data_IF_628737681424
#
_entry.id   IF_628737681424
#
_cell.length_a   1.000
_cell.length_b   1.000
_cell.length_c   1.000
_cell.angle_alpha   90.00
_cell.angle_beta   90.00
_cell.angle_gamma   90.00
#
_symmetry.space_group_name_H-M   'P 1'
#
loop_
_entity.id
_entity.type
_entity.pdbx_description
1 polymer ?
#
# COMPACT_ATOMS: atom_id res chain seq x y z
N UNK A 1 -11.41 -6.65 0.57
CA UNK A 1 -12.94 -5.90 0.49
C UNK A 1 -12.92 -4.64 1.95
N UNK A 2 -11.91 -4.46 2.73
CA UNK A 2 -12.38 -3.88 3.92
C UNK A 2 -11.78 -2.43 4.11
N UNK A 3 -10.71 -1.67 3.20
CA UNK A 3 -10.29 -0.69 3.01
C UNK A 3 -11.21 0.53 3.01
N UNK A 4 -12.00 0.93 2.27
CA UNK A 4 -12.24 2.09 1.91
C UNK A 4 -13.68 2.22 3.22
N UNK A 5 -14.51 1.10 3.10
CA UNK A 5 -15.69 1.38 4.57
C UNK A 5 -14.72 1.67 5.72
N UNK A 6 -13.46 1.24 6.48
CA UNK A 6 -12.92 1.64 6.96
C UNK A 6 -12.27 3.40 7.12
N UNK A 7 -12.43 3.71 6.02
CA UNK A 7 -12.28 5.02 5.72
C UNK A 7 -13.42 6.07 6.18
N UNK A 8 -14.69 5.52 5.79
CA UNK A 8 -15.92 6.46 5.96
C UNK A 8 -16.16 5.77 7.59
N UNK A 9 -15.90 4.87 8.07
CA UNK A 9 -16.31 4.15 9.97
C UNK A 9 -15.22 5.04 10.57
N UNK A 10 -13.79 5.36 10.31
CA UNK A 10 -12.66 5.41 10.99
C UNK A 10 -12.04 6.95 10.80
N UNK A 11 -12.74 7.25 9.95
CA UNK A 11 -11.59 8.72 9.26
C UNK A 11 -10.97 8.44 8.52
N UNK A 12 -10.31 9.33 7.35
CA UNK A 12 -9.27 9.64 6.85
C UNK A 12 -7.78 9.45 7.32
N UNK A 13 -7.77 10.13 8.69
CA UNK A 13 -6.35 10.54 9.69
C UNK A 13 -5.87 8.69 9.81
N UNK A 14 -6.61 7.98 10.79
CA UNK A 14 -6.53 7.29 10.78
C UNK A 14 -6.45 6.01 10.65
N UNK A 15 -6.85 5.90 9.04
CA UNK A 15 -6.67 5.25 7.70
C UNK A 15 -5.12 5.63 7.21
N UNK A 16 -5.03 6.59 6.62
CA UNK A 16 -3.58 7.05 6.32
C UNK A 16 -2.32 6.69 7.06
N UNK A 17 -2.71 6.86 8.78
CA UNK A 17 -1.70 6.89 9.63
C UNK A 17 -1.45 4.76 9.43
N UNK A 18 -2.53 3.84 9.25
CA UNK A 18 -2.22 3.05 9.11
C UNK A 18 -2.01 2.40 7.48
N UNK A 19 -2.02 2.72 6.89
CA UNK A 19 -1.47 2.65 5.14
C UNK A 19 -0.02 2.86 5.32
N UNK A 20 0.41 4.06 6.09
CA UNK A 20 1.96 4.40 6.07
C UNK A 20 2.60 3.51 7.16
N UNK A 21 1.73 2.99 8.01
CA UNK A 21 2.32 1.46 8.54
C UNK A 21 2.59 0.56 8.13
N UNK A 22 1.11 0.15 7.21
CA UNK A 22 1.53 -0.68 6.02
C UNK A 22 2.36 -0.56 4.92
N UNK A 23 2.94 0.03 4.37
CA UNK A 23 3.78 0.45 3.75
C UNK A 23 5.03 0.46 4.28
N UNK A 24 5.34 0.96 5.47
CA UNK A 24 6.82 0.81 6.32
C UNK A 24 6.97 -1.08 6.50
N UNK A 25 5.75 -1.67 6.92
CA UNK A 25 6.03 -3.09 7.11
C UNK A 25 6.37 -4.30 5.54
N UNK A 26 5.88 -3.42 4.45
CA UNK A 26 6.02 -3.86 3.29
C UNK A 26 8.09 -3.71 2.61
N UNK A 27 8.09 -2.04 2.95
CA UNK A 27 10.21 -1.92 3.24
C UNK A 27 10.78 -2.82 4.01
N UNK A 28 10.44 -3.01 5.08
CA UNK A 28 10.51 -3.60 6.60
C UNK A 28 11.17 -5.35 5.82
N UNK A 29 9.90 -5.90 4.66
CA UNK A 29 9.50 -7.36 4.33
C UNK A 29 10.79 -7.14 3.07
N UNK A 30 10.55 -6.03 2.42
CA UNK A 30 11.62 -6.24 1.22
C UNK A 30 13.05 -6.20 1.92
N UNK A 31 13.65 -5.64 3.08
CA UNK A 31 14.65 -5.48 3.80
C UNK A 31 15.16 -6.86 4.28
N UNK A 32 14.08 -7.40 4.89
CA UNK A 32 14.23 -8.96 5.54
C UNK A 32 14.88 -9.63 4.19
N UNK A 33 14.19 -9.58 3.19
CA UNK A 33 14.03 -10.10 1.95
C UNK A 33 15.69 -9.98 1.14
N UNK A 34 15.67 -8.96 1.26
CA UNK A 34 17.61 -8.43 0.87
C UNK A 34 18.70 -9.19 1.97
N UNK A 35 18.48 -9.44 3.43
CA UNK A 35 19.34 -10.19 4.54
C UNK A 35 19.14 -11.88 3.76
N UNK A 36 18.15 -12.30 3.25
CA UNK A 36 17.80 -13.88 3.15
C UNK A 36 18.54 -14.23 2.19
N UNK A 37 18.81 -13.02 0.84
CA UNK A 37 19.43 -12.94 -0.44
C UNK A 37 20.70 -13.26 0.01
N UNK A 38 21.36 -12.30 1.12
CA UNK A 38 22.62 -12.04 1.20
C UNK A 38 22.95 -13.72 2.35
N UNK A 39 22.30 -13.72 2.86
CA UNK A 39 22.59 -15.19 3.51
C UNK A 39 22.84 -16.30 2.92
N UNK A 40 21.53 -16.16 1.83
CA UNK A 40 21.79 -17.14 1.18
C UNK A 40 22.80 -17.74 0.30
N UNK A 41 23.16 -16.32 -0.48
CA UNK A 41 25.10 -16.49 -0.87
C UNK A 41 25.92 -17.27 0.04
N UNK A 42 25.95 -16.93 0.83
CA UNK A 42 26.65 -17.70 2.22
C UNK A 42 26.66 -18.98 2.16
N UNK A 43 25.81 -19.45 2.12
CA UNK A 43 25.10 -20.64 2.25
C UNK A 43 25.37 -21.85 1.20
N UNK A 44 25.28 -21.01 -0.03
CA UNK A 44 25.32 -21.81 -0.92
C UNK A 44 27.02 -21.97 -1.63
N UNK A 45 27.67 -20.81 -0.88
CA UNK A 45 29.24 -20.63 -1.51
C UNK A 45 30.03 -22.31 -0.40
N UNK A 46 29.00 -23.07 0.34
CA UNK A 46 29.66 -24.11 1.28
C UNK A 46 30.03 -25.39 0.52
N UNK A 47 29.63 -26.15 1.10
CA UNK A 47 29.70 -27.85 0.78
C UNK A 47 28.51 -28.17 -0.74
N UNK A 48 28.55 -29.33 -0.67
CA UNK A 48 27.53 -29.68 -1.79
C UNK A 48 26.24 -30.20 -1.03
N UNK A 49 26.50 -30.40 0.11
CA UNK A 49 25.18 -30.63 0.78
C UNK A 49 24.24 -29.21 1.19
N UNK A 50 25.36 -28.19 1.03
CA UNK A 50 24.31 -26.73 1.44
C UNK A 50 24.01 -25.92 0.50
N UNK A 51 24.40 -26.69 -0.63
CA UNK A 51 23.77 -25.66 -1.90
C UNK A 51 22.65 -25.93 -2.25
N UNK A 52 21.66 -26.82 -1.87
CA UNK A 52 20.40 -27.03 -2.01
C UNK A 52 19.32 -26.21 -1.17
N UNK A 53 19.70 -26.26 -0.01
CA UNK A 53 19.47 -25.34 1.05
C UNK A 53 19.95 -23.32 0.68
N UNK A 54 21.35 -23.51 0.08
CA UNK A 54 21.43 -22.02 -0.45
C UNK A 54 21.05 -21.31 -1.34
N UNK A 55 20.52 -22.18 -2.47
CA UNK A 55 19.53 -21.52 -3.92
C UNK A 55 18.30 -21.59 -3.66
N UNK A 56 17.64 -22.38 -2.50
CA UNK A 56 16.24 -21.97 -1.95
C UNK A 56 16.20 -20.97 -1.23
N UNK A 57 17.09 -20.29 -0.33
CA UNK A 57 17.32 -19.07 0.14
C UNK A 57 17.17 -18.04 -0.87
N UNK A 58 18.45 -18.47 -2.34
CA UNK A 58 18.01 -17.54 -3.00
C UNK A 58 16.50 -16.66 -3.73
N UNK A 59 15.89 -17.87 -4.12
CA UNK A 59 14.66 -18.33 -4.62
C UNK A 59 13.74 -17.42 -3.92
N UNK A 60 13.56 -18.00 -2.68
CA UNK A 60 12.51 -17.02 -1.42
C UNK A 60 13.06 -16.05 -0.91
N UNK A 61 14.48 -15.55 -1.32
CA UNK A 61 14.51 -13.88 -0.75
C UNK A 61 14.30 -13.24 -1.90
N UNK A 62 14.71 -14.11 -3.36
CA UNK A 62 14.28 -12.84 -4.57
C UNK A 62 12.90 -12.81 -4.65
N UNK A 63 11.81 -13.53 -4.40
CA UNK A 63 10.47 -13.46 -4.78
C UNK A 63 10.33 -12.65 -3.26
N UNK A 64 10.61 -12.71 -2.31
CA UNK A 64 9.94 -12.21 -1.22
C UNK A 64 10.33 -10.75 -1.54
N UNK A 65 11.68 -9.99 -1.88
CA UNK A 65 12.57 -9.02 -2.43
C UNK A 65 11.53 -8.74 -3.49
N UNK A 66 11.06 -9.33 -4.58
CA UNK A 66 10.37 -8.56 -5.94
C UNK A 66 8.75 -8.55 -4.83
N UNK A 67 8.46 -9.47 -4.64
CA UNK A 67 6.53 -9.13 -3.58
C UNK A 67 6.69 -7.83 -3.26
N UNK A 68 7.71 -7.75 -1.89
CA UNK A 68 7.23 -6.54 -1.44
C UNK A 68 7.59 -5.51 -2.02
N UNK A 69 8.56 -5.09 -2.70
CA UNK A 69 9.38 -4.13 -3.81
C UNK A 69 7.88 -3.69 -4.46
N UNK A 70 7.30 -4.37 -4.97
CA UNK A 70 5.99 -4.08 -6.12
C UNK A 70 4.60 -3.57 -4.89
N UNK A 71 4.58 -4.35 -3.73
CA UNK A 71 3.70 -4.28 -2.90
C UNK A 71 3.99 -2.44 -2.19
N UNK A 72 4.98 -2.50 -1.78
CA UNK A 72 5.22 -0.91 -1.20
C UNK A 72 5.16 0.54 -2.55
N UNK A 73 5.51 -0.22 -3.37
CA UNK A 73 5.45 0.97 -4.37
C UNK A 73 4.12 1.28 -4.32
N UNK A 74 3.02 0.68 -4.53
CA UNK A 74 1.25 0.51 -5.23
C UNK A 74 0.99 1.08 -3.80
N UNK A 75 1.07 0.49 -2.61
CA UNK A 75 0.60 1.36 -1.58
C UNK A 75 1.17 2.76 -1.25
N UNK A 76 2.10 2.95 -1.45
CA UNK A 76 2.79 4.85 -1.61
C UNK A 76 2.42 5.34 -2.50
N UNK A 77 2.35 4.95 -3.81
CA UNK A 77 1.55 5.76 -4.47
C UNK A 77 0.34 6.06 -4.45
N UNK A 78 -0.89 5.11 -3.91
CA UNK A 78 -2.41 5.47 -3.01
C UNK A 78 -1.91 6.54 -1.87
N UNK A 79 -0.95 6.18 -1.33
CA UNK A 79 -0.70 7.22 0.09
C UNK A 79 -0.81 8.98 -0.66
N UNK A 80 0.28 8.32 -1.49
CA UNK A 80 0.43 9.81 -2.16
C UNK A 80 -0.25 10.73 -3.23
N UNK A 81 -1.05 10.00 -3.70
CA UNK A 81 -2.36 10.40 -4.46
C UNK A 81 -3.54 11.05 -4.13
N UNK A 82 -4.16 10.25 -2.96
CA UNK A 82 -4.64 10.26 -1.93
C UNK A 82 -4.41 11.55 -1.27
N UNK A 83 -3.23 11.54 -0.19
CA UNK A 83 -2.62 12.45 -0.17
C UNK A 83 -2.25 13.98 -0.44
N UNK A 84 -2.05 14.41 -1.55
CA UNK A 84 -1.87 15.09 -2.68
C UNK A 84 -3.46 16.23 -2.51
N UNK A 85 -4.50 15.39 -3.03
CA UNK A 85 -5.81 15.51 -3.13
C UNK A 85 -6.53 15.80 -1.63
N UNK A 86 -5.99 15.12 -0.30
CA UNK A 86 -6.27 15.59 0.79
C UNK A 86 -7.04 17.31 1.35
N UNK A 87 -6.22 17.98 0.73
CA UNK A 87 -6.74 19.52 0.87
C UNK A 87 -7.95 20.16 0.42
N UNK A 88 -8.60 20.85 0.96
CA UNK A 88 -9.92 21.42 0.89
C UNK A 88 -9.57 22.25 -0.10
N UNK A 89 -10.30 23.09 -1.06
CA UNK A 89 -10.11 23.75 -2.40
C UNK A 89 -10.77 25.37 -2.02
N UNK A 90 -11.76 25.56 -1.12
CA UNK A 90 -12.38 26.67 -0.11
C UNK A 90 -11.40 27.17 1.33
N UNK A 91 -10.67 26.17 1.64
CA UNK A 91 -10.42 26.69 3.03
C UNK A 91 -9.27 26.15 3.52
N UNK A 92 -8.27 25.72 2.17
CA UNK A 92 -6.75 24.72 2.49
C UNK A 92 -6.77 24.02 3.90
N UNK A 93 -7.57 23.70 4.19
CA UNK A 93 -7.50 22.52 5.33
C UNK A 93 -7.57 21.04 4.89
N UNK A 94 -6.64 21.05 5.20
CA UNK A 94 -5.95 19.50 5.47
C UNK A 94 -5.97 18.68 6.50
N UNK A 95 -6.71 17.22 5.24
CA UNK A 95 -6.85 15.86 6.31
C UNK A 95 -8.53 16.14 6.99
N UNK A 96 -8.76 17.31 6.99
CA UNK A 96 -10.34 17.84 7.89
C UNK A 96 -11.29 17.51 6.81
N UNK A 97 -12.14 16.15 6.57
CA UNK A 97 -13.21 16.28 5.94
C UNK A 97 -13.29 15.06 5.89
N UNK A 98 -14.74 14.64 6.26
CA UNK A 98 -15.63 13.11 6.15
C UNK A 98 -15.79 12.53 4.73
N UNK A 99 -15.67 11.44 4.60
CA UNK A 99 -16.08 10.80 3.28
C UNK A 99 -17.52 10.58 3.53
N UNK A 100 -18.47 10.94 2.35
CA UNK A 100 -19.41 10.98 2.40
C UNK A 100 -19.88 9.16 1.16
N UNK A 101 -19.20 9.15 0.50
CA UNK A 101 -19.67 8.31 -0.80
C UNK A 101 -17.81 7.75 -1.20
N UNK A 102 -18.02 6.58 -1.58
CA UNK A 102 -16.31 5.84 -2.55
C UNK A 102 -17.75 5.16 -3.34
N UNK A 103 -16.89 4.93 -5.11
CA UNK A 103 -17.21 4.42 -5.86
C UNK A 103 -15.79 2.85 -6.07
N UNK A 104 -15.98 1.63 -6.94
CA UNK A 104 -15.30 0.64 -6.85
C UNK A 104 -13.75 1.17 -8.20
N UNK A 105 -12.43 0.51 -7.09
CA UNK A 105 -12.20 -0.92 -6.90
C UNK A 105 -11.14 -1.12 -6.27
N UNK A 106 -10.32 -2.43 -6.33
CA UNK A 106 -9.77 -2.69 -5.43
C UNK A 106 -8.30 -2.31 -5.02
N UNK A 107 -7.95 -2.34 -3.14
CA UNK A 107 -6.33 -2.93 -2.88
C UNK A 107 -6.44 -2.94 -1.52
N UNK A 108 -5.40 -3.06 -0.81
CA UNK A 108 -4.41 -4.71 -0.95
C UNK A 108 -5.30 -5.77 0.24
N UNK A 109 -6.24 -5.81 0.59
CA UNK A 109 -6.59 -7.49 1.37
C UNK A 109 -7.05 -8.23 0.75
N UNK A 110 -6.89 -7.96 -0.90
CA UNK A 110 -7.31 -9.42 -1.74
C UNK A 110 -7.78 -8.74 -2.69
N UNK A 111 -7.06 -8.80 -3.90
CA UNK A 111 -7.16 -8.33 -5.23
C UNK A 111 -8.02 -9.36 -6.17
N UNK A 112 -9.00 -8.64 -6.83
CA UNK A 112 -9.47 -9.40 -7.71
C UNK A 112 -9.08 -8.99 -8.91
N UNK A 113 -8.43 -9.81 -10.03
CA UNK A 113 -7.59 -9.63 -10.83
C UNK A 113 -8.48 -9.13 -12.39
N UNK A 114 -9.78 -9.24 -12.10
CA UNK A 114 -10.86 -8.77 -13.01
C UNK A 114 -10.79 -7.18 -13.15
N UNK A 115 -10.31 -6.58 -11.81
CA UNK A 115 -10.96 -5.15 -12.10
C UNK A 115 -10.00 -4.04 -12.30
N UNK A 116 -8.28 -4.82 -12.55
CA UNK A 116 -7.09 -4.26 -13.02
C UNK A 116 -7.69 -3.80 -14.47
N UNK A 117 -8.43 -4.56 -15.28
CA UNK A 117 -8.81 -4.22 -16.43
C UNK A 117 -9.74 -3.37 -17.31
N UNK A 118 -10.21 -3.00 -15.97
CA UNK A 118 -11.44 -1.30 -16.34
C UNK A 118 -10.96 -0.29 -15.75
N UNK A 119 -10.49 0.41 -16.45
CA UNK A 119 -10.03 1.31 -15.87
C UNK A 119 -10.58 2.66 -15.17
N UNK A 120 -11.55 2.37 -13.95
CA UNK A 120 -12.05 2.85 -12.81
C UNK A 120 -11.40 3.35 -11.86
N UNK A 121 -10.62 4.40 -11.97
CA UNK A 121 -9.67 5.13 -10.73
C UNK A 121 -10.66 4.56 -9.36
N UNK A 122 -9.66 4.87 -8.46
CA UNK A 122 -10.11 5.05 -6.89
C UNK A 122 -11.03 6.73 -7.10
N UNK A 123 -12.12 6.52 -6.67
CA UNK A 123 -12.93 8.08 -6.71
C UNK A 123 -13.43 8.02 -4.94
N UNK A 124 -13.14 9.07 -4.48
CA UNK A 124 -13.96 9.62 -2.85
C UNK A 124 -14.39 11.03 -2.99
N UNK A 125 -15.79 10.51 -2.38
CA UNK A 125 -16.07 12.10 -2.24
C UNK A 125 -16.09 12.65 -1.08
N UNK A 126 -15.28 13.55 -0.58
CA UNK A 126 -15.06 13.96 0.69
C UNK A 126 -15.70 15.87 1.18
N UNK A 127 -16.03 15.70 2.15
CA UNK A 127 -16.78 16.84 2.77
C UNK A 127 -15.61 17.64 3.95
N UNK A 128 -15.68 18.96 3.47
CA UNK A 128 -14.89 19.68 4.52
C UNK A 128 -15.12 19.93 5.84
N UNK A 129 -14.67 19.71 6.70
CA UNK A 129 -15.30 19.26 8.64
C UNK A 129 -15.68 21.19 8.61
N UNK A 130 -14.39 22.04 8.37
CA UNK A 130 -14.18 23.22 8.64
C UNK A 130 -15.01 23.99 7.86
N UNK A 131 -15.25 24.41 6.63
CA UNK A 131 -16.30 24.96 5.65
C UNK A 131 -17.28 24.36 5.11
N UNK A 132 -17.75 23.25 5.22
CA UNK A 132 -18.71 22.37 4.80
C UNK A 132 -18.96 22.18 3.43
N UNK A 133 -17.81 22.44 2.59
CA UNK A 133 -17.57 22.66 0.74
C UNK A 133 -16.95 20.78 0.76
N UNK A 134 -17.48 20.15 -0.27
CA UNK A 134 -17.90 19.15 -1.23
C UNK A 134 -16.70 18.84 -2.27
N UNK A 135 -15.80 18.30 -2.10
CA UNK A 135 -14.89 18.13 -3.27
C UNK A 135 -14.93 16.19 -3.35
N UNK A 136 -14.20 15.69 -5.10
CA UNK A 136 -14.00 14.32 -5.42
C UNK A 136 -12.30 14.05 -5.34
N UNK A 137 -11.65 13.46 -4.86
CA UNK A 137 -10.97 13.09 -4.89
C UNK A 137 -11.06 11.78 -6.36
N UNK A 138 -9.63 12.04 -6.73
CA UNK A 138 -10.13 10.85 -7.94
C UNK A 138 -8.11 10.16 -7.63
#
# INVERSE_FOLDING_TARGET
>A
MASLDRIRTHGFRRWYERQLIECHAWLLTWFLGLILLVSGLEVAGGGSGSRLAGVSLLLGGLAVTLFSWKRYRLLLDVAEHLGQQAVCPACSAYGKFNVLSSGPAPLPDGGDPVLEDRGGGVWLHAQCRRCGDSWTIR
#
